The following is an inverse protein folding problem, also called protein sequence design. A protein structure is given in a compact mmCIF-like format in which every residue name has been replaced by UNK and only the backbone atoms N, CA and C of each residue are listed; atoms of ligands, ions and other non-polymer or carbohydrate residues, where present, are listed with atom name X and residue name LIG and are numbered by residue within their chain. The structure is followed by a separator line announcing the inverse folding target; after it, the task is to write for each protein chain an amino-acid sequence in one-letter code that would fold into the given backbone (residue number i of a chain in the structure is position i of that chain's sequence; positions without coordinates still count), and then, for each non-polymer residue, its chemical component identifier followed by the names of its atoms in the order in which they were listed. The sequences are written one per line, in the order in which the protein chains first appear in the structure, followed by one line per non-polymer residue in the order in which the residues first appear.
data_IF_268283196184
#
_entry.id   IF_268283196184
#
_cell.length_a   1.000
_cell.length_b   1.000
_cell.length_c   1.000
_cell.angle_alpha   90.00
_cell.angle_beta   90.00
_cell.angle_gamma   90.00
#
_symmetry.space_group_name_H-M   'P 1'
#
loop_
_entity.id
_entity.type
_entity.pdbx_description
1 polymer ?
#
# COMPACT_ATOMS: atom_id res chain seq x y z
N UNK A 1 -6.56 0.43 -13.07
CA UNK A 1 -5.59 0.91 -13.00
C UNK A 1 -5.29 0.50 -11.44
N UNK A 2 -6.22 0.69 -10.59
CA UNK A 2 -5.99 0.57 -8.80
C UNK A 2 -6.57 -0.96 -8.27
N UNK A 3 -5.98 -1.33 -7.36
CA UNK A 3 -6.44 -2.33 -6.62
C UNK A 3 -5.56 -3.63 -7.54
N UNK A 4 -6.09 -4.74 -7.29
CA UNK A 4 -5.36 -6.07 -8.13
C UNK A 4 -4.88 -5.55 -9.26
N UNK A 5 -4.99 -5.30 -10.33
CA UNK A 5 -4.75 -5.00 -11.40
C UNK A 5 -3.29 -4.07 -10.96
N UNK A 6 -3.23 -3.39 -10.47
CA UNK A 6 -2.32 -2.28 -9.98
C UNK A 6 -1.50 -3.40 -9.44
N UNK A 7 -1.79 -4.00 -8.34
CA UNK A 7 -0.47 -5.07 -7.62
C UNK A 7 0.00 -5.73 -8.66
N UNK A 8 -0.48 -6.50 -9.39
CA UNK A 8 0.07 -7.89 -9.50
C UNK A 8 0.98 -7.18 -10.72
N UNK A 9 0.51 -6.07 -11.82
CA UNK A 9 1.61 -5.33 -12.53
C UNK A 9 2.60 -5.03 -11.55
N UNK A 10 2.34 -4.18 -10.62
CA UNK A 10 3.48 -3.99 -9.76
C UNK A 10 4.47 -4.91 -9.49
N UNK A 11 3.91 -6.01 -8.54
CA UNK A 11 4.50 -7.39 -8.06
C UNK A 11 5.51 -8.19 -9.40
N UNK A 12 4.99 -8.07 -10.33
CA UNK A 12 5.43 -8.80 -12.00
C UNK A 12 6.58 -8.32 -11.89
N UNK A 13 6.58 -7.08 -12.37
CA UNK A 13 7.54 -6.16 -12.89
C UNK A 13 8.72 -5.66 -11.62
N UNK A 14 8.25 -6.44 -10.33
CA UNK A 14 9.48 -5.78 -9.09
C UNK A 14 9.79 -7.39 -8.86
N UNK A 15 9.74 -8.65 -10.07
CA UNK A 15 10.52 -9.83 -10.58
C UNK A 15 9.73 -10.95 -9.31
N UNK A 16 8.59 -10.64 -9.02
CA UNK A 16 8.17 -11.83 -7.96
C UNK A 16 6.85 -12.52 -8.66
N UNK A 17 6.37 -13.88 -8.15
CA UNK A 17 4.83 -14.50 -8.91
C UNK A 17 4.27 -13.73 -7.47
N UNK A 18 3.34 -13.05 -8.72
CA UNK A 18 1.82 -12.33 -7.68
C UNK A 18 0.61 -13.16 -7.90
N UNK A 19 0.30 -13.86 -6.35
CA UNK A 19 -1.22 -14.16 -6.59
C UNK A 19 -2.17 -13.37 -6.06
N UNK A 20 -3.52 -13.46 -5.96
CA UNK A 20 -4.86 -12.69 -5.32
C UNK A 20 -5.65 -13.56 -4.68
N UNK A 21 -6.00 -12.88 -3.79
CA UNK A 21 -7.23 -13.17 -3.10
C UNK A 21 -8.22 -11.97 -3.16
N UNK A 22 -9.49 -11.86 -3.60
CA UNK A 22 -10.16 -10.94 -4.06
C UNK A 22 -11.25 -10.50 -2.85
N UNK A 23 -11.18 -9.35 -2.58
CA UNK A 23 -11.87 -9.09 -0.99
C UNK A 23 -13.16 -8.33 -1.80
N UNK A 24 -13.48 -7.30 -3.00
CA UNK A 24 -14.20 -7.12 -3.64
C UNK A 24 -13.93 -7.12 -5.24
N UNK A 25 -15.43 -6.94 -5.51
CA UNK A 25 -15.06 -6.33 -7.15
C UNK A 25 -16.03 -5.10 -7.46
N UNK A 26 -15.27 -4.36 -8.21
CA UNK A 26 -15.40 -2.87 -8.23
C UNK A 26 -15.89 -2.51 -9.71
N UNK A 27 -16.67 -2.60 -10.15
CA UNK A 27 -17.18 -1.38 -12.00
C UNK A 27 -16.82 0.44 -11.93
N UNK A 28 -15.34 -0.16 -11.73
CA UNK A 28 -14.69 1.04 -11.87
C UNK A 28 -14.00 1.92 -13.24
N UNK A 29 -14.13 3.09 -13.63
CA UNK A 29 -13.29 3.96 -14.31
C UNK A 29 -12.36 4.95 -13.55
N UNK A 30 -11.70 5.47 -14.74
CA UNK A 30 -11.04 6.72 -14.35
C UNK A 30 -11.92 7.70 -13.38
N UNK A 31 -12.98 7.93 -13.66
CA UNK A 31 -14.08 9.30 -13.30
C UNK A 31 -14.73 8.48 -11.99
N UNK A 32 -14.51 7.38 -11.90
CA UNK A 32 -15.30 7.00 -10.59
C UNK A 32 -15.43 5.86 -10.20
N UNK A 33 -16.51 5.65 -9.53
CA UNK A 33 -17.22 3.97 -8.94
C UNK A 33 -18.42 3.87 -8.94
N UNK A 34 -18.82 3.29 -9.60
CA UNK A 34 -20.23 2.82 -10.15
C UNK A 34 -20.55 1.84 -9.27
N UNK A 35 -20.36 0.40 -9.04
CA UNK A 35 -20.56 -0.50 -8.49
C UNK A 35 -19.16 -1.14 -7.36
N UNK A 36 -19.91 -2.19 -6.71
CA UNK A 36 -19.21 -2.77 -5.11
C UNK A 36 -20.14 -3.67 -5.13
N UNK A 37 -19.18 -5.10 -4.93
CA UNK A 37 -19.93 -6.25 -4.86
C UNK A 37 -18.78 -7.11 -4.10
N UNK A 38 -18.73 -6.82 -3.00
CA UNK A 38 -18.24 -7.70 -1.81
C UNK A 38 -18.22 -9.18 -1.95
N UNK A 39 -17.08 -9.78 -1.89
CA UNK A 39 -17.18 -11.26 -1.80
C UNK A 39 -17.82 -12.07 -0.37
N UNK A 40 -18.23 -13.34 -0.11
CA UNK A 40 -18.30 -13.80 0.94
C UNK A 40 -17.17 -13.49 1.98
N UNK A 41 -17.38 -13.60 3.25
CA UNK A 41 -16.36 -14.18 4.17
C UNK A 41 -15.42 -15.93 3.66
N UNK A 42 -16.85 -16.59 3.80
CA UNK A 42 -16.33 -17.44 3.67
C UNK A 42 -15.40 -18.38 2.18
N UNK A 43 -16.19 -17.56 1.17
CA UNK A 43 -15.33 -17.39 -0.43
C UNK A 43 -14.14 -16.90 0.12
N UNK A 44 -14.12 -15.98 0.32
CA UNK A 44 -12.31 -15.04 0.67
C UNK A 44 -11.59 -16.09 1.61
N UNK A 45 -12.06 -16.77 2.72
CA UNK A 45 -11.21 -17.82 3.28
C UNK A 45 -10.35 -18.54 2.44
N UNK A 46 -11.77 -19.19 1.04
CA UNK A 46 -11.18 -20.49 0.64
C UNK A 46 -10.35 -19.80 -0.42
N UNK A 47 -10.06 -18.96 -0.80
CA UNK A 47 -9.37 -18.37 -1.92
C UNK A 47 -8.13 -18.07 -1.40
N UNK A 48 -7.86 -17.66 0.21
CA UNK A 48 -6.68 -17.45 1.07
C UNK A 48 -5.90 -19.07 1.22
N UNK A 49 -6.88 -19.76 1.40
CA UNK A 49 -6.71 -21.36 1.83
C UNK A 49 -6.15 -21.92 0.46
N UNK A 50 -6.70 -21.62 -0.43
CA UNK A 50 -6.07 -22.31 -1.71
C UNK A 50 -4.37 -21.90 -1.96
N UNK A 51 -4.49 -20.69 -1.98
CA UNK A 51 -3.04 -19.47 -1.99
C UNK A 51 -2.34 -20.61 -1.00
N UNK A 52 -2.47 -20.83 -0.19
CA UNK A 52 -1.70 -20.82 1.17
C UNK A 52 -1.57 -22.50 1.44
N UNK A 53 -2.24 -22.90 0.71
CA UNK A 53 -2.28 -24.58 0.90
C UNK A 53 -0.89 -25.65 -0.52
N UNK A 54 -0.72 -24.58 -1.34
CA UNK A 54 -0.13 -24.84 -2.61
C UNK A 54 0.89 -23.78 -2.86
N UNK A 55 1.01 -22.43 -3.14
CA UNK A 55 2.26 -21.56 -3.02
C UNK A 55 2.51 -20.76 -2.32
N UNK A 56 2.97 -21.50 -0.94
CA UNK A 56 2.75 -20.55 0.04
C UNK A 56 3.19 -19.07 -0.40
N UNK A 57 2.51 -18.09 0.18
CA UNK A 57 3.07 -16.39 -0.40
C UNK A 57 4.27 -16.35 0.73
N UNK A 58 5.80 -15.35 0.18
CA UNK A 58 6.63 -14.94 0.91
C UNK A 58 6.22 -13.86 1.98
N UNK A 59 5.42 -12.83 0.99
CA UNK A 59 4.48 -10.91 1.82
C UNK A 59 3.57 -11.66 1.36
N UNK A 60 2.57 -10.66 1.77
CA UNK A 60 1.26 -10.52 2.07
C UNK A 60 0.69 -8.90 1.92
N UNK A 61 0.03 -8.50 0.33
CA UNK A 61 -0.39 -7.00 0.46
C UNK A 61 -1.84 -7.09 0.90
N UNK A 62 -2.43 -6.37 1.82
CA UNK A 62 -3.63 -6.20 1.91
C UNK A 62 -4.12 -4.42 1.13
N UNK A 63 -4.98 -4.41 0.72
CA UNK A 63 -5.72 -3.23 0.24
C UNK A 63 -6.42 -2.97 0.72
N UNK A 64 -7.53 -2.47 -0.30
CA UNK A 64 -8.90 -2.55 0.43
C UNK A 64 -9.80 -3.27 0.79
N UNK A 65 -10.47 -3.65 2.04
CA UNK A 65 -11.33 -4.32 2.44
C UNK A 65 -12.45 -3.26 3.19
N UNK A 66 -13.90 -3.31 2.83
CA UNK A 66 -14.83 -3.02 3.24
C UNK A 66 -15.39 -2.75 4.47
N UNK A 67 -15.47 -4.47 4.91
CA UNK A 67 -15.98 -4.44 6.05
C UNK A 67 -15.42 -5.75 6.87
N UNK A 68 -15.98 -5.19 8.21
CA UNK A 68 -15.64 -6.17 10.23
C UNK A 68 -15.57 -7.53 9.24
N UNK A 69 -16.40 -8.37 8.88
CA UNK A 69 -16.46 -9.62 8.88
C UNK A 69 -15.10 -9.93 7.96
N UNK A 70 -15.04 -9.12 6.86
CA UNK A 70 -13.81 -9.92 5.94
C UNK A 70 -12.51 -9.46 6.51
N UNK A 71 -12.52 -8.41 7.12
CA UNK A 71 -11.02 -8.07 7.71
C UNK A 71 -10.97 -9.31 8.93
N UNK A 72 -11.77 -9.62 9.85
CA UNK A 72 -12.02 -10.73 10.81
C UNK A 72 -11.34 -12.20 9.79
N UNK A 73 -11.74 -11.96 9.07
CA UNK A 73 -11.82 -13.79 8.15
C UNK A 73 -10.27 -13.71 7.88
N UNK A 74 -9.84 -12.17 7.02
CA UNK A 74 -8.42 -11.97 6.97
C UNK A 74 -7.03 -12.14 7.55
N UNK A 75 -7.74 -11.94 8.51
CA UNK A 75 -6.75 -11.56 9.95
C UNK A 75 -6.66 -13.23 10.62
N UNK A 76 -7.63 -14.19 11.02
CA UNK A 76 -7.84 -15.05 10.98
C UNK A 76 -7.26 -16.52 10.18
N UNK A 77 -7.26 -16.23 9.49
CA UNK A 77 -6.42 -16.69 7.99
C UNK A 77 -4.73 -16.35 7.72
N UNK A 78 -4.65 -15.41 8.20
CA UNK A 78 -3.10 -14.85 8.18
C UNK A 78 -2.58 -15.45 9.42
N UNK A 79 -3.30 -15.49 10.57
CA UNK A 79 -2.45 -15.90 12.02
C UNK A 79 -2.54 -17.51 11.56
N UNK A 80 -3.43 -18.70 11.16
CA UNK A 80 -3.80 -19.57 10.94
C UNK A 80 -2.35 -20.17 9.81
N UNK A 81 -1.97 -19.24 8.98
CA UNK A 81 -0.56 -19.74 7.95
C UNK A 81 0.59 -19.25 8.76
N UNK A 82 0.73 -18.63 9.47
CA UNK A 82 1.99 -17.56 10.10
C UNK A 82 2.31 -16.65 9.10
N UNK A 83 1.34 -16.03 8.39
CA UNK A 83 2.26 -15.30 7.70
C UNK A 83 2.48 -14.32 7.81
N UNK A 84 3.95 -13.77 6.96
CA UNK A 84 5.08 -13.06 6.92
C UNK A 84 5.13 -11.82 6.27
N UNK A 85 6.01 -10.63 6.52
CA UNK A 85 6.02 -10.00 5.95
C UNK A 85 4.54 -8.93 5.19
N UNK A 86 3.98 -8.88 5.85
CA UNK A 86 2.41 -8.20 5.75
C UNK A 86 2.63 -7.09 5.80
N UNK A 87 2.01 -6.72 4.60
CA UNK A 87 1.75 -4.72 3.88
C UNK A 87 0.22 -4.32 4.07
N UNK A 88 0.35 -3.43 5.00
CA UNK A 88 -1.33 -3.08 4.78
C UNK A 88 -1.94 -1.65 4.40
N UNK A 89 -2.09 -1.41 3.50
CA UNK A 89 -2.43 0.10 2.68
C UNK A 89 -3.84 0.12 3.40
N UNK A 90 -4.02 1.49 4.28
CA UNK A 90 -4.82 1.39 5.26
C UNK A 90 -6.54 2.10 3.71
N UNK A 91 -6.73 1.81 3.23
CA UNK A 91 -7.42 2.41 1.99
C UNK A 91 -8.86 2.90 2.75
N UNK A 92 -9.15 3.95 2.94
CA UNK A 92 -10.70 4.50 3.58
C UNK A 92 -10.91 5.48 2.68
N UNK A 93 -10.75 5.92 1.84
CA UNK A 93 -11.53 6.69 0.47
C UNK A 93 -10.57 6.30 -0.72
N UNK A 94 -11.49 6.19 -1.75
CA UNK A 94 -11.06 6.21 -3.25
C UNK A 94 -10.36 7.51 -3.79
N UNK A 95 -9.44 7.88 -5.16
CA UNK A 95 -9.07 9.02 -5.60
C UNK A 95 -10.14 9.73 -5.47
N UNK A 96 -11.27 9.34 -6.49
CA UNK A 96 -12.14 10.03 -6.56
C UNK A 96 -12.93 10.42 -5.42
N UNK A 97 -13.05 10.25 -3.98
CA UNK A 97 -13.65 10.87 -2.72
C UNK A 97 -14.48 10.07 -2.22
N UNK A 98 -14.85 8.93 -2.90
CA UNK A 98 -15.73 7.88 -2.90
C UNK A 98 -15.47 7.39 -1.34
N UNK A 99 -16.02 7.16 -0.38
CA UNK A 99 -15.86 6.48 1.38
C UNK A 99 -16.12 4.71 0.79
N UNK A 100 -14.92 4.23 1.54
CA UNK A 100 -14.68 2.71 0.52
C UNK A 100 -14.95 1.95 1.85
N UNK A 101 -14.88 2.76 3.33
CA UNK A 101 -14.86 2.00 4.28
C UNK A 101 -16.03 2.21 5.38
N UNK A 102 -16.68 1.04 6.09
CA UNK A 102 -17.21 1.54 7.31
C UNK A 102 -16.68 1.98 8.50
N UNK A 103 -17.61 2.56 9.38
CA UNK A 103 -16.61 3.15 10.93
C UNK A 103 -16.42 2.13 11.86
N UNK A 104 -16.85 0.61 11.75
CA UNK A 104 -16.71 -0.60 12.55
C UNK A 104 -15.24 -1.50 11.60
N UNK A 105 -15.10 -0.95 10.95
CA UNK A 105 -14.12 -1.63 9.44
C UNK A 105 -12.67 -0.87 10.12
N UNK A 106 -12.75 0.44 10.17
CA UNK A 106 -11.50 0.90 10.94
C UNK A 106 -11.04 0.32 12.37
N UNK A 107 -12.10 0.25 13.07
CA UNK A 107 -12.05 -0.19 14.63
C UNK A 107 -11.66 -1.73 13.87
N UNK A 108 -11.89 -2.41 13.15
CA UNK A 108 -11.22 -3.90 12.70
C UNK A 108 -10.08 -3.91 12.52
N UNK A 109 -9.62 -2.99 11.39
CA UNK A 109 -8.37 -3.06 10.97
C UNK A 109 -7.15 -3.09 12.14
N UNK A 110 -7.46 -1.57 13.30
CA UNK A 110 -6.84 -1.22 14.10
C UNK A 110 -6.52 -2.52 15.33
N UNK A 111 -7.71 -3.36 15.51
CA UNK A 111 -7.52 -4.54 16.91
C UNK A 111 -6.84 -5.37 16.29
N UNK A 112 -7.36 -6.01 14.88
CA UNK A 112 -7.26 -7.38 14.43
C UNK A 112 -6.20 -7.52 13.47
N UNK A 113 -6.23 -6.34 12.48
CA UNK A 113 -5.09 -6.74 11.26
C UNK A 113 -3.79 -5.48 11.29
N UNK A 114 -3.29 -4.60 11.48
CA UNK A 114 -2.66 -4.01 12.18
C UNK A 114 -1.42 -4.68 13.09
N UNK A 115 -1.82 -5.27 13.90
CA UNK A 115 -0.93 -5.71 14.74
C UNK A 115 -0.46 -7.01 14.32
N UNK A 116 -0.83 -7.79 13.13
CA UNK A 116 -0.12 -8.07 12.12
C UNK A 116 0.92 -7.80 11.25
N UNK A 117 0.64 -6.46 11.14
CA UNK A 117 1.77 -5.97 9.60
C UNK A 117 2.60 -5.90 10.10
N UNK A 118 3.66 -5.87 9.58
CA UNK A 118 4.81 -5.58 9.21
C UNK A 118 5.52 -4.38 9.14
N UNK A 119 4.42 -3.51 8.28
CA UNK A 119 4.09 -1.96 8.00
C UNK A 119 2.91 -1.60 7.53
N UNK A 120 2.24 -0.44 7.77
CA UNK A 120 0.96 -0.05 7.64
C UNK A 120 1.40 1.66 6.61
N UNK A 121 0.34 1.59 5.62
CA UNK A 121 1.21 2.51 4.39
C UNK A 121 0.37 3.76 4.36
N UNK A 122 0.15 4.44 5.63
CA UNK A 122 -1.54 5.25 5.68
C UNK A 122 -0.92 6.78 4.78
N UNK A 123 -2.08 7.20 4.32
CA UNK A 123 -1.66 8.50 3.88
C UNK A 123 -1.90 9.86 4.72
N UNK A 124 -2.10 11.09 4.77
CA UNK A 124 -1.97 11.87 5.18
C UNK A 124 -3.55 11.91 6.24
N UNK A 125 -4.03 11.97 5.20
CA UNK A 125 -5.79 11.69 5.49
C UNK A 125 -5.67 10.55 6.33
N UNK A 126 -5.70 9.61 5.85
CA UNK A 126 -5.71 7.99 6.86
C UNK A 126 -4.90 8.39 8.31
N UNK A 127 -3.64 9.31 8.40
CA UNK A 127 -3.20 9.32 9.59
C UNK A 127 -3.43 10.24 10.65
N UNK A 128 -4.63 11.16 9.97
CA UNK A 128 -5.43 11.99 11.09
C UNK A 128 -6.46 10.97 11.35
N UNK A 129 -7.33 10.80 10.75
CA UNK A 129 -7.97 9.59 11.02
C UNK A 129 -7.36 8.16 12.21
N UNK A 130 -6.17 7.62 11.88
CA UNK A 130 -5.93 6.68 12.73
C UNK A 130 -5.23 7.32 13.93
N UNK A 131 -4.67 8.59 13.85
CA UNK A 131 -4.14 9.10 14.94
C UNK A 131 -4.97 9.98 16.06
N UNK A 132 -6.52 10.72 15.74
CA UNK A 132 -7.16 11.27 16.15
C UNK A 132 -6.72 12.92 15.82
N UNK A 133 -5.55 13.48 15.05
CA UNK A 133 -4.68 14.63 14.93
C UNK A 133 -4.71 15.08 13.88
N UNK A 134 -4.87 16.27 13.62
CA UNK A 134 -4.35 16.70 12.35
C UNK A 134 -2.84 16.59 12.40
N UNK A 135 -2.55 16.78 10.62
CA UNK A 135 -0.80 17.06 10.35
C UNK A 135 -1.07 18.11 9.33
N UNK A 136 -0.01 19.24 9.76
CA UNK A 136 -0.23 20.67 8.71
C UNK A 136 1.58 20.79 9.40
N UNK A 137 2.40 20.01 9.41
CA UNK A 137 3.90 20.12 9.34
C UNK A 137 4.51 18.28 10.05
N UNK A 138 5.83 18.69 9.71
CA UNK A 138 6.65 17.69 9.89
C UNK A 138 6.79 17.06 11.17
N UNK A 139 6.99 18.00 12.34
CA UNK A 139 6.60 17.77 13.79
C UNK A 139 5.58 17.35 14.06
N UNK A 140 4.08 17.22 13.39
CA UNK A 140 3.03 16.67 13.63
C UNK A 140 2.97 14.93 13.22
N UNK A 141 3.53 15.11 11.57
CA UNK A 141 3.21 13.93 10.98
C UNK A 141 4.46 12.94 11.40
N UNK A 142 5.25 13.55 12.45
CA UNK A 142 6.65 12.77 13.07
C UNK A 142 5.61 12.28 14.06
N UNK A 143 4.52 13.33 15.00
CA UNK A 143 3.99 12.28 16.33
C UNK A 143 2.51 12.08 15.88
N UNK A 144 2.00 11.66 14.99
CA UNK A 144 1.50 10.99 14.58
C UNK A 144 1.73 9.49 14.06
N UNK A 145 3.01 9.60 13.65
CA UNK A 145 3.12 8.01 12.89
C UNK A 145 4.18 7.53 14.24
N UNK A 146 4.24 8.11 15.22
CA UNK A 146 4.82 7.48 16.43
C UNK A 146 3.63 6.79 17.40
N UNK A 147 3.01 7.86 17.45
CA UNK A 147 1.52 7.60 18.33
C UNK A 147 0.91 6.20 17.66
N UNK A 148 0.61 6.37 15.95
CA UNK A 148 0.10 4.79 15.31
C UNK A 148 0.79 3.95 15.50
N UNK A 149 1.68 4.15 15.11
CA UNK A 149 2.90 2.55 15.88
C UNK A 149 2.59 1.93 17.16
N UNK A 150 2.95 2.99 17.60
CA UNK A 150 2.68 2.68 19.75
C UNK A 150 1.67 1.90 19.65
N UNK A 151 0.23 2.52 19.23
CA UNK A 151 -1.20 2.29 19.35
C UNK A 151 -1.39 0.84 18.31
N UNK A 152 -0.68 0.88 17.34
CA UNK A 152 -0.62 -0.31 16.57
C UNK A 152 0.26 -1.61 16.45
N UNK A 153 1.14 -1.63 17.07
CA UNK A 153 2.23 -2.33 17.47
C UNK A 153 3.04 -3.08 16.54
N UNK A 154 3.08 -1.95 15.15
CA UNK A 154 3.49 -2.73 13.34
C UNK A 154 4.15 -0.97 13.34
N UNK A 155 5.40 -1.44 12.33
CA UNK A 155 5.60 0.06 11.75
C UNK A 155 4.34 1.10 10.69
N UNK A 156 5.01 2.18 10.70
CA UNK A 156 3.80 3.22 9.99
C UNK A 156 5.18 3.44 8.78
N UNK A 157 4.76 3.82 8.03
CA UNK A 157 5.07 4.59 6.61
C UNK A 157 3.97 5.39 6.77
N UNK A 158 4.30 6.55 6.84
CA UNK A 158 3.06 8.02 6.55
C UNK A 158 3.54 8.03 5.24
N UNK A 159 3.01 8.59 4.19
CA UNK A 159 2.99 9.11 2.90
C UNK A 159 2.79 10.69 3.10
N UNK A 160 3.89 11.43 2.78
CA UNK A 160 3.64 12.80 2.59
C UNK A 160 3.21 13.47 1.49
N UNK A 161 3.05 12.98 0.46
CA UNK A 161 2.74 13.41 -0.79
C UNK A 161 1.32 14.52 -1.52
N UNK A 162 0.70 14.97 0.12
CA UNK A 162 -0.09 15.99 -0.07
C UNK A 162 0.56 17.36 0.44
N UNK A 163 1.75 17.25 0.40
CA UNK A 163 2.23 18.93 0.49
C UNK A 163 2.44 19.48 -0.94
N UNK A 164 2.54 20.68 -0.66
CA UNK A 164 2.29 21.69 -1.84
C UNK A 164 4.22 21.65 -2.36
N UNK A 165 5.35 21.66 -1.74
CA UNK A 165 6.46 21.75 -1.78
C UNK A 165 7.30 20.39 -1.79
N UNK A 166 6.62 19.14 -0.52
CA UNK A 166 7.20 17.90 -0.94
C UNK A 166 6.63 16.82 -0.79
N UNK A 167 7.22 15.33 -1.02
CA UNK A 167 6.14 14.14 -1.24
C UNK A 167 7.62 13.38 0.16
N UNK A 168 7.62 14.13 0.91
CA UNK A 168 8.75 13.76 1.51
C UNK A 168 8.04 12.39 2.71
N UNK A 169 8.14 10.86 2.63
CA UNK A 169 7.85 9.96 3.47
C UNK A 169 8.75 9.59 4.50
N UNK A 170 7.83 9.03 5.91
CA UNK A 170 8.22 9.38 7.08
C UNK A 170 8.15 7.39 7.42
N UNK A 171 9.02 6.91 7.70
CA UNK A 171 9.01 5.76 8.46
C UNK A 171 9.19 5.90 10.13
N UNK A 172 8.29 5.11 10.71
CA UNK A 172 8.78 4.87 12.16
C UNK A 172 8.20 3.43 12.43
N UNK A 173 9.18 2.87 12.92
CA UNK A 173 9.15 1.48 13.17
C UNK A 173 8.97 0.99 14.43
N UNK A 174 8.88 -0.32 14.37
CA UNK A 174 8.19 -0.79 15.93
C UNK A 174 8.77 -0.27 17.08
N UNK A 175 10.08 -0.39 16.65
CA UNK A 175 11.27 0.01 17.65
C UNK A 175 11.61 1.29 17.76
N UNK A 176 10.85 2.18 17.09
CA UNK A 176 10.82 3.64 17.27
C UNK A 176 12.14 4.39 16.54
N UNK A 177 12.40 3.23 15.97
CA UNK A 177 13.68 3.82 14.50
C UNK A 177 12.92 4.75 13.29
N UNK A 178 13.68 6.00 13.36
CA UNK A 178 12.88 6.68 12.48
C UNK A 178 13.68 7.04 11.04
N UNK A 179 12.64 7.32 9.98
CA UNK A 179 13.95 6.91 8.45
C UNK A 179 12.99 7.77 7.42
N UNK A 180 13.41 9.21 6.89
CA UNK A 180 12.60 9.91 6.42
C UNK A 180 12.84 9.72 4.75
N UNK A 181 12.00 9.50 3.71
CA UNK A 181 12.73 9.03 2.74
C UNK A 181 12.24 10.35 1.34
N UNK A 182 13.09 11.34 1.40
CA UNK A 182 13.29 12.16 0.72
C UNK A 182 12.12 12.03 -0.90
N UNK A 183 11.63 13.08 -1.34
CA UNK A 183 10.47 12.95 -2.21
C UNK A 183 10.36 13.99 -3.04
N UNK A 184 10.14 14.25 -4.30
CA UNK A 184 9.80 14.92 -5.61
C UNK A 184 8.72 14.77 -5.81
N UNK A 185 7.99 16.00 -5.63
CA UNK A 185 6.86 16.11 -6.39
C UNK A 185 6.57 16.07 -7.86
N UNK A 186 6.14 15.40 -8.46
CA UNK A 186 5.71 14.41 -9.84
C UNK A 186 4.40 15.24 -10.21
N UNK A 187 4.83 16.41 -11.56
CA UNK A 187 3.64 17.05 -11.89
C UNK A 187 2.72 16.08 -12.91
N UNK A 188 1.59 15.27 -12.17
CA UNK A 188 1.46 14.35 -12.90
C UNK A 188 0.06 13.85 -12.69
N UNK A 189 -1.37 14.65 -13.41
CA UNK A 189 -2.40 14.29 -12.44
C UNK A 189 -2.68 12.78 -12.74
N UNK A 190 -2.25 12.10 -13.29
CA UNK A 190 -2.73 10.65 -13.60
C UNK A 190 -1.85 10.13 -12.18
N UNK A 191 -2.74 9.85 -10.90
CA UNK A 191 -2.05 9.33 -9.79
C UNK A 191 -2.90 8.40 -9.21
N UNK A 192 -4.35 7.80 -10.41
CA UNK A 192 -4.86 6.60 -9.61
C UNK A 192 -4.29 5.21 -9.44
N UNK A 193 -4.04 4.71 -8.46
CA UNK A 193 -3.30 3.71 -8.02
C UNK A 193 -1.46 3.45 -7.68
N UNK A 194 -1.54 5.13 -7.31
CA UNK A 194 -0.31 5.09 -6.37
C UNK A 194 0.04 4.28 -5.43
N UNK A 195 -0.92 5.09 -4.22
CA UNK A 195 -1.25 3.71 -2.93
C UNK A 195 -1.09 2.28 -3.40
N UNK A 196 -1.17 1.85 -3.92
CA UNK A 196 -1.24 0.36 -3.98
C UNK A 196 -0.06 -0.34 -4.92
N UNK A 197 0.04 0.80 -5.75
CA UNK A 197 1.47 0.54 -6.43
C UNK A 197 2.82 0.82 -4.98
N UNK A 198 2.91 1.34 -4.47
CA UNK A 198 3.95 1.74 -3.34
C UNK A 198 3.75 0.22 -2.41
N UNK A 199 2.56 0.38 -1.99
CA UNK A 199 2.30 -0.97 -0.82
C UNK A 199 2.46 -1.94 -1.46
N UNK A 200 2.17 -2.57 -2.46
CA UNK A 200 3.41 -3.68 -3.55
C UNK A 200 4.38 -3.70 -3.82
N UNK A 201 4.78 -2.79 -4.11
CA UNK A 201 6.16 -2.87 -4.30
C UNK A 201 6.89 -2.99 -3.75
N UNK A 202 6.54 -2.47 -1.93
CA UNK A 202 6.92 -2.75 -0.69
C UNK A 202 7.10 -3.85 -0.32
N UNK A 203 5.79 -4.82 -0.68
CA UNK A 203 5.53 -6.51 -0.32
C UNK A 203 6.81 -7.36 -1.07
N UNK A 204 6.68 -6.74 -2.08
CA UNK A 204 7.31 -7.41 -3.33
C UNK A 204 8.81 -7.22 -3.14
N UNK A 205 9.38 -6.05 -2.54
CA UNK A 205 10.80 -6.26 -2.22
C UNK A 205 10.94 -7.16 -0.56
N UNK A 206 10.08 -6.99 0.05
CA UNK A 206 10.49 -7.91 1.43
C UNK A 206 10.17 -9.34 1.39
N UNK A 207 9.13 -9.72 -0.09
CA UNK A 207 9.52 -11.00 -0.18
C UNK A 207 10.64 -11.49 -0.68
N UNK A 208 11.66 -10.52 -1.34
CA UNK A 208 13.41 -10.85 -1.79
C UNK A 208 13.90 -10.86 -0.80
N UNK A 209 13.68 -10.60 0.17
CA UNK A 209 14.59 -10.38 1.61
C UNK A 209 14.85 -9.34 1.78
N UNK A 210 14.99 -7.87 1.37
CA UNK A 210 15.27 -7.35 1.58
C UNK A 210 14.68 -6.59 3.00
N UNK A 211 15.70 -5.21 4.05
CA UNK A 211 15.02 -5.14 4.84
C UNK A 211 13.98 -3.90 4.66
N UNK A 212 13.02 -3.34 5.79
CA UNK A 212 12.18 -2.55 5.69
C UNK A 212 12.48 -1.36 4.77
N UNK A 213 13.83 -0.12 5.45
CA UNK A 213 13.51 0.61 4.95
C UNK A 213 14.45 0.46 3.60
N UNK A 214 15.22 -0.47 3.07
CA UNK A 214 15.26 -0.99 1.92
C UNK A 214 14.30 -0.96 1.01
N UNK A 215 13.32 -2.03 1.15
CA UNK A 215 11.79 -2.27 0.05
C UNK A 215 11.34 -1.18 0.27
N UNK A 216 11.32 0.16 1.32
CA UNK A 216 10.54 1.19 0.96
C UNK A 216 11.52 1.86 -0.24
N UNK A 217 12.58 2.19 0.06
CA UNK A 217 13.46 3.20 -0.84
C UNK A 217 13.69 2.40 -2.07
N UNK A 218 13.45 1.01 -2.26
CA UNK A 218 13.24 0.77 -3.76
C UNK A 218 11.61 0.70 -4.36
N UNK A 219 10.57 0.67 -3.40
CA UNK A 219 9.00 1.12 -3.76
C UNK A 219 9.30 2.19 -4.44
N UNK A 220 9.86 3.45 -3.61
CA UNK A 220 10.02 4.53 -4.22
C UNK A 220 10.20 5.00 -5.48
N UNK A 221 11.57 4.39 -5.41
CA UNK A 221 12.66 4.49 -7.02
C UNK A 221 11.34 3.96 -8.15
N UNK A 222 10.47 2.78 -8.02
CA UNK A 222 9.75 2.28 -9.11
C UNK A 222 8.92 3.33 -9.36
N UNK A 223 7.71 3.44 -8.18
CA UNK A 223 6.49 4.20 -7.94
C UNK A 223 6.59 5.77 -8.98
N UNK A 224 8.17 6.13 -8.20
CA UNK A 224 8.63 7.16 -9.54
C UNK A 224 8.90 7.38 -10.68
N UNK A 225 9.35 6.37 -10.82
CA UNK A 225 9.58 6.06 -12.56
C UNK A 225 8.29 5.83 -13.41
N UNK A 226 7.26 5.09 -12.59
CA UNK A 226 6.01 4.63 -13.03
C UNK A 226 5.24 5.96 -13.52
N UNK A 227 5.20 7.02 -11.88
CA UNK A 227 4.65 8.14 -12.01
C UNK A 227 5.50 8.87 -13.76
N UNK A 228 6.59 9.23 -13.48
CA UNK A 228 7.64 9.83 -15.03
C UNK A 228 6.93 9.57 -16.42
N UNK A 229 6.97 8.27 -16.51
CA UNK A 229 6.71 7.96 -17.56
C UNK A 229 5.55 9.23 -18.36
N UNK A 230 4.41 9.08 -17.35
CA UNK A 230 2.95 9.61 -18.38
C UNK A 230 2.48 9.12 -18.76
N UNK A 231 1.90 8.11 -18.78
CA UNK A 231 0.67 7.65 -19.24
C UNK A 231 -0.25 8.21 -19.30
N UNK A 232 -1.61 8.98 -20.35
CA UNK A 232 -2.34 9.60 -19.97
C UNK A 232 -3.46 8.74 -20.88
N UNK A 233 -4.62 7.85 -19.93
CA UNK A 233 -5.94 7.59 -20.84
C UNK A 233 -6.62 8.07 -20.04
N UNK A 234 -7.64 7.67 -20.21
CA UNK A 234 -9.16 8.22 -19.55
C UNK A 234 -9.15 9.55 -19.19
N UNK A 235 -10.94 9.76 -18.79
CA UNK A 235 -11.06 11.50 -18.95
C UNK A 235 -10.91 11.15 -17.50
N UNK A 236 -10.61 11.05 -16.25
CA UNK A 236 -10.32 11.25 -14.91
C UNK A 236 -8.92 11.18 -14.39
N UNK A 237 -8.71 10.87 -13.11
CA UNK A 237 -7.45 10.61 -12.61
C UNK A 237 -6.63 9.21 -13.82
N UNK A 238 -6.08 8.92 -14.30
CA UNK A 238 -5.35 7.89 -15.04
C UNK A 238 -4.58 7.05 -14.23
N UNK A 239 -4.20 5.55 -14.92
CA UNK A 239 -3.85 5.20 -14.10
C UNK A 239 -1.92 5.37 -14.39
N UNK A 240 -1.29 4.73 -13.62
CA UNK A 240 0.07 4.70 -13.39
C UNK A 240 0.95 3.87 -14.58
N UNK A 241 1.90 4.29 -15.22
CA UNK A 241 2.31 3.27 -16.12
C UNK A 241 3.40 2.48 -15.78
N UNK A 242 2.76 1.26 -15.90
CA UNK A 242 3.53 0.09 -14.95
C UNK A 242 4.99 -0.24 -16.35
N UNK A 243 4.37 0.02 -17.77
CA UNK A 243 5.54 -0.27 -18.58
C UNK A 243 6.56 0.85 -18.50
N UNK A 244 6.66 1.50 -17.23
CA UNK A 244 7.57 2.39 -17.59
C UNK A 244 8.20 3.39 -18.40
N UNK A 245 7.17 3.73 -19.89
CA UNK A 245 7.27 4.28 -20.98
C UNK A 245 8.08 3.17 -21.80
N UNK A 246 8.01 2.01 -22.04
CA UNK A 246 8.67 1.28 -22.87
C UNK A 246 10.49 0.98 -22.17
N UNK A 247 10.42 1.26 -21.64
CA UNK A 247 11.97 1.39 -21.12
C UNK A 247 12.36 -0.09 -20.16
N UNK A 248 13.27 -0.57 -21.05
CA UNK A 248 13.99 -1.84 -20.25
C UNK A 248 13.85 -2.00 -18.71
N UNK A 249 13.29 -2.58 -18.04
CA UNK A 249 13.24 -2.80 -16.82
C UNK A 249 14.53 -3.17 -15.99
N UNK A 250 15.81 -3.92 -16.82
CA UNK A 250 17.03 -3.73 -16.67
C UNK A 250 17.66 -2.10 -16.44
N UNK A 251 17.53 -1.05 -17.03
CA UNK A 251 17.46 -0.11 -16.81
C UNK A 251 17.17 0.48 -15.25
N UNK A 252 15.92 0.04 -14.97
CA UNK A 252 15.75 0.77 -13.42
C UNK A 252 16.08 0.11 -12.55
N UNK A 253 16.88 -1.24 -12.94
CA UNK A 253 17.27 -2.10 -11.61
C UNK A 253 18.53 -1.65 -11.29
N UNK A 254 19.23 -1.33 -12.29
CA UNK A 254 20.18 -0.55 -12.15
C UNK A 254 20.82 0.62 -11.56
N UNK A 255 19.47 1.10 -12.16
CA UNK A 255 19.81 2.80 -11.35
C UNK A 255 18.99 2.71 -10.52
N UNK A 256 18.55 1.59 -9.67
CA UNK A 256 18.02 1.90 -8.15
C UNK A 256 19.57 2.76 -7.38
N UNK A 257 19.07 3.67 -7.00
CA UNK A 257 20.67 4.51 -5.91
C UNK A 257 20.76 3.45 -5.29
N UNK A 258 21.92 3.33 -4.47
CA UNK A 258 22.44 2.36 -3.20
C UNK A 258 22.55 4.01 -2.35
N UNK A 259 21.21 4.83 -2.16
CA UNK A 259 20.94 6.19 -1.57
C UNK A 259 20.51 5.49 -0.44
N UNK A 260 21.09 4.57 0.76
CA UNK A 260 21.36 4.76 1.97
C UNK A 260 22.39 4.86 2.47
N UNK A 261 22.93 6.61 2.60
CA UNK A 261 24.36 7.13 2.51
C UNK A 261 23.66 6.93 4.46
N UNK A 262 24.49 6.47 5.27
CA UNK A 262 24.83 6.42 6.46
C UNK A 262 25.22 8.02 7.24
#
# INVERSE_FOLDING_TARGET
GAGIQADLKTMTLNGVFAMSAITALTAQNTTGVSGILEVSPAFLAQQIDAVFTDIRPDAVKIGMVSSAPLIATIAERLRFYQARHIVVDPVMVATSGSRLMETDAVRSLREQLFPLAEVITPNRQEAEVLSGRPIHSREEMLAAARAIAFDCDCSVLLKGGHSDTDADDLLVEADGTETWFAGKRIANPNTHGTGCTLSSAIAANLAKGYPLPQAIARAKGYITAALSAGLDLGAGSGPLDHTLGGKDISTWMNGAPDAIQE
#
